data_IF_588993530785
#
_entry.id   IF_588993530785
#
_cell.length_a   1.000
_cell.length_b   1.000
_cell.length_c   1.000
_cell.angle_alpha   90.00
_cell.angle_beta   90.00
_cell.angle_gamma   90.00
#
_symmetry.space_group_name_H-M   'P 1'
#
loop_
_entity.id
_entity.type
_entity.pdbx_description
1 polymer ?
#
# COMPACT_ATOMS: atom_id res chain seq x y z
N UNK A 1 24.64 68.15 24.06
CA UNK A 1 23.72 67.79 22.80
C UNK A 1 23.90 65.84 22.95
N UNK A 2 25.48 65.32 23.03
CA UNK A 2 25.96 64.42 21.70
C UNK A 2 25.91 62.92 23.39
N UNK A 3 25.59 63.72 24.36
CA UNK A 3 25.21 62.48 25.80
C UNK A 3 23.46 61.93 25.75
N UNK A 4 22.53 62.40 24.77
CA UNK A 4 21.37 61.96 24.42
C UNK A 4 21.54 61.35 22.99
N UNK A 5 22.47 61.20 22.56
CA UNK A 5 22.13 60.69 21.09
C UNK A 5 23.03 58.94 21.31
N UNK A 6 23.22 59.41 22.28
CA UNK A 6 24.40 57.97 22.76
C UNK A 6 23.46 56.96 23.39
N UNK A 7 22.05 57.31 24.29
CA UNK A 7 21.27 56.80 25.06
C UNK A 7 20.31 56.63 24.54
N UNK A 8 20.12 56.68 23.13
CA UNK A 8 19.20 56.68 22.26
C UNK A 8 19.18 55.17 21.32
N UNK A 9 20.76 55.47 20.93
CA UNK A 9 21.58 54.57 19.96
C UNK A 9 21.80 53.14 21.11
N UNK A 10 22.26 53.26 22.48
CA UNK A 10 21.84 51.77 23.31
C UNK A 10 21.05 51.11 23.43
N UNK A 11 19.42 52.23 23.75
CA UNK A 11 17.82 51.40 23.29
C UNK A 11 17.82 50.90 22.16
N UNK A 12 18.17 51.46 20.98
CA UNK A 12 17.76 50.91 19.86
C UNK A 12 18.36 49.57 19.41
N UNK A 13 19.59 49.98 19.86
CA UNK A 13 20.70 48.04 20.06
C UNK A 13 20.28 47.32 20.53
N UNK A 14 19.52 47.78 21.85
CA UNK A 14 18.98 46.48 22.96
C UNK A 14 17.58 46.18 22.35
N UNK A 15 16.68 46.72 21.68
CA UNK A 15 15.61 46.34 21.36
C UNK A 15 15.97 45.49 20.51
N UNK A 16 16.87 45.67 19.31
CA UNK A 16 17.27 44.83 17.91
C UNK A 16 17.46 43.52 18.89
N UNK A 17 18.58 43.78 19.86
CA UNK A 17 19.24 42.13 20.26
C UNK A 17 17.95 41.71 20.70
N UNK A 18 17.09 42.18 21.61
CA UNK A 18 16.09 41.85 22.07
C UNK A 18 15.06 41.03 21.04
N UNK A 19 14.76 41.46 20.32
CA UNK A 19 13.98 41.20 19.03
C UNK A 19 14.49 39.84 18.26
N UNK A 20 16.03 39.91 18.19
CA UNK A 20 16.36 39.35 17.52
C UNK A 20 16.44 37.48 18.26
N UNK A 21 16.54 37.54 20.01
CA UNK A 21 16.55 36.93 20.90
C UNK A 21 14.95 36.30 20.59
N UNK A 22 14.13 36.86 20.67
CA UNK A 22 12.82 36.47 20.90
C UNK A 22 12.59 36.00 19.29
N UNK A 23 12.95 36.14 18.27
CA UNK A 23 12.99 35.45 17.04
C UNK A 23 13.40 34.63 17.11
N UNK A 24 14.65 34.17 17.53
CA UNK A 24 15.07 32.58 17.85
C UNK A 24 14.57 32.19 18.55
N UNK A 25 14.56 32.58 19.40
CA UNK A 25 13.58 31.67 20.49
C UNK A 25 12.00 31.42 19.99
N UNK A 26 11.38 31.99 19.27
CA UNK A 26 10.03 31.34 18.46
C UNK A 26 10.72 30.67 17.87
N UNK A 27 11.79 30.72 16.69
CA UNK A 27 12.02 29.52 15.85
C UNK A 27 12.30 28.33 16.14
N UNK A 28 13.22 28.25 17.56
CA UNK A 28 13.44 27.41 18.17
C UNK A 28 12.06 26.40 18.81
N UNK A 29 11.03 27.22 19.28
CA UNK A 29 9.78 26.56 19.51
C UNK A 29 8.73 26.03 18.76
N UNK A 30 8.99 27.01 16.93
CA UNK A 30 8.10 26.39 16.43
C UNK A 30 9.11 24.90 15.43
N UNK A 31 10.55 25.07 15.80
CA UNK A 31 11.14 23.85 15.16
C UNK A 31 10.75 22.92 16.54
N UNK A 32 10.53 21.90 15.51
CA UNK A 32 10.15 20.52 16.32
C UNK A 32 11.12 19.46 15.93
N UNK A 33 11.77 20.13 16.84
CA UNK A 33 13.38 19.52 17.61
C UNK A 33 13.41 18.46 18.55
N UNK A 34 12.74 17.75 18.20
CA UNK A 34 13.46 16.29 19.41
C UNK A 34 14.81 15.94 19.41
N UNK A 35 15.21 16.08 20.19
CA UNK A 35 16.66 15.24 20.23
C UNK A 35 16.69 14.50 21.11
N UNK A 36 15.56 13.50 21.15
CA UNK A 36 15.77 12.11 21.91
C UNK A 36 16.32 11.20 21.36
N UNK A 37 16.91 10.02 22.29
CA UNK A 37 17.68 8.79 21.44
C UNK A 37 16.65 7.86 21.82
N UNK A 38 15.93 8.21 20.53
CA UNK A 38 15.19 7.04 19.91
C UNK A 38 15.49 6.40 19.44
N UNK A 39 15.13 5.09 19.78
CA UNK A 39 15.63 3.15 18.63
C UNK A 39 15.36 3.49 16.81
N UNK A 40 16.96 4.15 16.33
CA UNK A 40 16.80 3.97 15.10
C UNK A 40 16.67 2.42 14.33
N UNK A 41 15.79 2.25 13.29
CA UNK A 41 16.12 0.91 12.40
C UNK A 41 15.66 1.57 11.05
N UNK A 42 16.07 0.73 10.06
CA UNK A 42 16.54 0.95 8.51
C UNK A 42 15.29 -0.09 8.05
N UNK A 43 14.07 0.41 7.30
CA UNK A 43 13.26 -0.02 6.42
C UNK A 43 13.62 0.05 5.26
N UNK A 44 13.56 -1.19 4.22
CA UNK A 44 14.13 -1.41 3.26
C UNK A 44 13.11 -0.93 2.13
N UNK A 45 13.08 -1.00 0.83
CA UNK A 45 11.94 -0.37 0.58
C UNK A 45 12.57 -0.91 -1.39
N UNK A 46 11.39 -1.00 -1.94
CA UNK A 46 11.63 -0.99 -3.75
C UNK A 46 11.46 0.72 -3.93
N UNK A 47 10.11 0.85 -3.84
CA UNK A 47 9.62 1.66 -3.79
C UNK A 47 8.81 2.90 -2.65
N UNK A 48 9.30 4.12 -2.65
CA UNK A 48 8.62 4.69 -1.21
C UNK A 48 7.53 5.49 -1.50
N UNK A 49 6.96 5.83 -3.02
CA UNK A 49 6.27 6.15 -3.45
C UNK A 49 5.49 7.42 -3.28
N UNK A 50 6.55 8.45 -3.24
CA UNK A 50 6.49 9.66 -2.35
C UNK A 50 6.27 10.25 -0.86
N UNK A 51 6.73 9.17 -0.11
CA UNK A 51 7.58 9.31 1.25
C UNK A 51 8.11 10.38 1.30
N UNK A 52 8.55 11.23 2.41
CA UNK A 52 9.07 12.23 2.44
C UNK A 52 9.69 12.27 3.77
N UNK A 53 10.96 12.96 3.77
CA UNK A 53 12.04 13.12 5.38
C UNK A 53 11.07 13.75 6.22
N UNK A 54 10.99 13.74 7.18
CA UNK A 54 9.80 14.44 8.44
C UNK A 54 8.42 13.77 8.28
N UNK A 55 8.52 12.77 7.66
CA UNK A 55 6.53 11.62 7.52
C UNK A 55 6.74 11.06 8.85
N UNK A 56 5.45 11.01 9.09
CA UNK A 56 5.18 9.88 10.44
C UNK A 56 5.40 8.51 10.63
N UNK A 57 5.76 8.12 11.67
CA UNK A 57 5.61 6.73 11.81
C UNK A 57 4.85 6.58 12.89
N UNK A 58 4.09 5.51 12.38
CA UNK A 58 2.85 5.09 13.76
C UNK A 58 2.95 3.35 13.86
N UNK A 59 2.72 3.12 14.66
CA UNK A 59 2.28 1.76 15.23
C UNK A 59 0.85 1.28 15.66
N UNK A 60 -0.03 0.61 15.32
CA UNK A 60 -1.11 0.61 15.18
C UNK A 60 -1.97 2.01 15.01
N UNK A 61 -1.77 2.79 14.26
CA UNK A 61 -1.77 4.28 14.03
C UNK A 61 -1.11 5.03 15.26
N UNK A 62 -0.95 4.96 16.19
CA UNK A 62 -0.47 6.10 17.45
C UNK A 62 0.72 5.99 16.73
N UNK A 63 1.06 7.80 16.19
CA UNK A 63 2.49 8.66 16.18
C UNK A 63 3.31 7.97 17.06
N UNK A 64 4.64 7.21 16.68
CA UNK A 64 5.54 6.60 17.36
C UNK A 64 6.48 7.15 17.32
N UNK A 65 6.98 7.78 16.02
CA UNK A 65 8.27 8.23 15.35
C UNK A 65 7.66 8.80 14.32
N UNK A 66 9.37 9.36 13.58
CA UNK A 66 9.47 10.15 12.63
C UNK A 66 10.60 9.49 11.43
N UNK A 67 10.39 9.32 10.08
CA UNK A 67 11.22 9.16 8.75
C UNK A 67 12.41 10.65 9.11
N UNK A 68 13.17 10.10 9.66
CA UNK A 68 14.50 11.05 9.57
C UNK A 68 14.82 11.30 8.01
N UNK A 69 15.41 9.92 7.60
CA UNK A 69 15.86 10.48 6.17
C UNK A 69 15.94 8.86 5.18
N UNK A 70 15.89 9.57 3.82
CA UNK A 70 15.47 8.56 2.71
C UNK A 70 16.42 8.38 1.88
N UNK A 71 17.49 7.12 1.77
CA UNK A 71 18.53 6.58 1.22
C UNK A 71 18.61 5.82 0.38
N UNK A 72 18.67 6.81 -1.05
CA UNK A 72 18.72 5.57 -2.31
C UNK A 72 20.00 4.95 -2.29
N UNK A 73 19.55 3.54 -2.52
CA UNK A 73 20.66 2.37 -2.44
C UNK A 73 21.33 1.76 -3.83
N UNK A 74 20.49 2.64 -4.61
CA UNK A 74 21.01 2.59 -6.08
C UNK A 74 20.86 0.84 -7.01
N UNK A 75 19.78 0.35 -6.01
CA UNK A 75 19.87 -1.55 -6.24
C UNK A 75 21.23 -1.76 -6.64
N UNK A 76 22.15 -2.20 -5.28
CA UNK A 76 23.25 -2.65 -4.87
C UNK A 76 22.40 -4.01 -4.57
N UNK A 77 22.73 -5.12 -5.04
CA UNK A 77 22.52 -6.46 -4.79
C UNK A 77 22.63 -6.60 -3.34
N UNK A 78 21.86 -6.91 -2.14
CA UNK A 78 21.39 -7.18 -1.14
C UNK A 78 22.09 -8.67 -1.19
N UNK A 79 23.17 -9.24 -0.43
CA UNK A 79 23.77 -10.64 -0.46
C UNK A 79 22.91 -11.54 0.44
N UNK A 80 22.15 -10.84 1.79
CA UNK A 80 21.07 -11.37 2.71
C UNK A 80 19.56 -11.38 2.11
N UNK A 81 19.29 -10.23 1.18
CA UNK A 81 17.80 -10.53 0.83
C UNK A 81 17.95 -10.62 -0.83
N UNK A 82 18.53 -11.24 -1.10
CA UNK A 82 18.63 -11.79 -3.05
C UNK A 82 18.09 -10.51 -4.00
N UNK A 83 17.77 -9.73 -3.51
CA UNK A 83 17.30 -9.00 -4.52
C UNK A 83 18.06 -7.40 -4.34
N UNK A 84 17.88 -6.13 -5.20
CA UNK A 84 18.32 -5.28 -5.81
C UNK A 84 17.38 -3.74 -4.64
N UNK A 85 18.16 -3.74 -3.77
CA UNK A 85 18.11 -2.58 -2.46
C UNK A 85 17.39 -1.02 -3.33
N UNK A 86 16.68 -0.64 -3.37
CA UNK A 86 16.45 1.09 -4.04
C UNK A 86 16.44 1.62 -2.83
N UNK A 87 15.98 1.79 -2.39
CA UNK A 87 15.48 3.06 -0.72
C UNK A 87 15.63 2.32 0.45
N UNK A 88 16.23 2.73 1.35
CA UNK A 88 16.78 2.24 3.05
C UNK A 88 16.13 3.74 3.89
N UNK A 89 14.75 3.84 4.53
CA UNK A 89 14.32 4.82 5.24
C UNK A 89 14.68 4.34 6.54
N UNK A 90 15.51 5.91 7.10
CA UNK A 90 16.04 5.69 8.12
C UNK A 90 14.93 6.34 9.60
N UNK A 91 14.21 5.44 9.96
CA UNK A 91 13.07 5.86 10.67
C UNK A 91 13.42 5.17 12.23
N UNK A 92 13.24 6.64 13.24
CA UNK A 92 13.50 6.68 14.41
C UNK A 92 12.01 6.76 15.18
N UNK A 93 12.31 5.52 16.23
CA UNK A 93 11.00 5.43 17.02
C UNK A 93 11.42 5.88 18.41
N UNK A 94 9.91 6.06 18.52
CA UNK A 94 10.46 6.95 20.65
C UNK A 94 10.73 5.82 21.13
N UNK A 95 11.60 5.84 22.28
CA UNK A 95 11.87 4.95 23.53
C UNK A 95 10.97 4.12 24.18
N UNK A 96 10.23 4.78 24.49
CA UNK A 96 8.71 4.21 24.69
C UNK A 96 8.05 3.43 24.50
N UNK A 97 8.37 3.76 22.87
CA UNK A 97 7.36 3.00 22.00
C UNK A 97 7.88 1.34 21.44
N UNK A 98 9.11 2.22 21.06
CA UNK A 98 10.55 0.94 20.40
C UNK A 98 9.76 -0.52 20.82
N UNK A 99 9.64 -0.81 22.59
CA UNK A 99 9.42 -1.74 22.99
C UNK A 99 8.01 -2.92 22.53
N UNK A 100 7.42 -1.83 21.79
CA UNK A 100 5.92 -2.61 21.24
C UNK A 100 6.25 -2.60 19.41
N UNK A 101 7.79 -2.87 18.61
CA UNK A 101 7.94 -2.96 17.47
C UNK A 101 8.79 -4.45 17.65
N UNK A 102 8.54 -5.56 16.98
CA UNK A 102 8.91 -6.72 16.66
C UNK A 102 9.75 -6.85 15.41
N UNK A 103 10.82 -8.11 15.46
CA UNK A 103 11.21 -7.94 14.31
C UNK A 103 10.70 -8.76 12.76
N UNK A 104 9.69 -9.41 13.50
CA UNK A 104 8.51 -9.84 12.19
C UNK A 104 7.67 -8.80 12.37
N UNK A 105 7.95 -7.56 12.48
CA UNK A 105 6.62 -6.56 12.60
C UNK A 105 6.69 -6.18 10.83
N UNK A 106 5.26 -5.75 10.13
CA UNK A 106 5.27 -5.53 8.70
C UNK A 106 5.34 -3.90 8.78
N UNK A 107 6.14 -3.24 8.08
CA UNK A 107 5.85 -1.95 7.48
C UNK A 107 5.89 -1.31 6.37
N UNK A 108 4.58 -1.01 6.43
CA UNK A 108 3.48 -0.48 5.42
C UNK A 108 3.78 0.91 5.03
N UNK A 109 4.40 1.24 3.83
CA UNK A 109 3.74 2.83 3.30
C UNK A 109 2.09 2.92 3.30
N UNK A 110 1.88 3.57 3.48
CA UNK A 110 0.46 4.16 3.60
C UNK A 110 0.18 5.74 3.87
N UNK A 111 -1.02 6.08 3.15
CA UNK A 111 -1.83 7.45 3.74
C UNK A 111 -2.79 7.12 4.39
N UNK A 112 -3.03 8.48 5.46
CA UNK A 112 -4.22 8.66 6.00
C UNK A 112 -5.40 9.22 4.97
N UNK A 113 -6.05 8.20 4.77
CA UNK A 113 -7.56 8.33 3.92
C UNK A 113 -6.74 8.31 2.27
N UNK A 114 -7.78 8.82 1.63
CA UNK A 114 -7.14 8.85 0.11
C UNK A 114 -6.13 9.55 -0.48
N UNK A 115 -6.26 10.73 0.27
CA UNK A 115 -5.08 12.44 -0.16
C UNK A 115 -4.35 13.06 0.65
N UNK A 116 -4.21 11.85 1.66
CA UNK A 116 -3.51 12.18 2.53
C UNK A 116 -1.60 11.74 2.82
N UNK A 117 -0.67 12.56 3.44
CA UNK A 117 0.44 12.37 3.18
C UNK A 117 1.04 10.75 3.54
N UNK A 118 1.93 10.67 3.02
CA UNK A 118 2.57 9.46 3.44
C UNK A 118 2.90 8.89 4.59
N UNK A 119 3.14 8.14 5.30
CA UNK A 119 3.70 7.58 6.63
C UNK A 119 3.94 6.15 6.81
N UNK A 120 4.52 5.74 7.32
CA UNK A 120 4.90 4.56 7.75
C UNK A 120 3.73 4.13 8.97
N UNK A 121 3.10 2.93 8.56
CA UNK A 121 2.51 2.18 9.52
C UNK A 121 3.30 0.71 9.74
N UNK A 122 3.40 0.33 10.95
CA UNK A 122 3.91 -0.43 11.72
C UNK A 122 3.03 -1.28 12.27
N UNK A 123 2.39 -2.43 11.75
CA UNK A 123 1.92 -3.55 12.42
C UNK A 123 2.92 -4.73 12.92
N UNK A 124 3.03 -4.95 14.38
CA UNK A 124 3.09 -5.94 15.05
C UNK A 124 2.10 -7.52 15.24
N UNK A 125 3.26 -8.40 14.24
CA UNK A 125 1.77 -9.77 14.17
C UNK A 125 2.45 -10.85 15.39
N UNK A 126 3.48 -10.65 16.11
CA UNK A 126 3.37 -11.69 16.97
C UNK A 126 4.40 -10.69 18.37
N UNK A 127 3.68 -10.60 19.55
CA UNK A 127 4.13 -10.15 20.70
C UNK A 127 5.39 -10.55 21.16
N UNK A 128 5.54 -12.22 20.97
CA UNK A 128 6.60 -12.74 21.44
C UNK A 128 8.06 -13.08 20.52
N UNK A 129 8.24 -12.71 19.46
CA UNK A 129 9.06 -12.38 18.68
C UNK A 129 10.04 -11.52 19.50
N UNK A 130 11.27 -11.29 19.07
CA UNK A 130 12.24 -10.91 19.34
C UNK A 130 11.89 -8.80 19.31
N UNK A 131 11.82 -8.12 20.33
CA UNK A 131 12.25 -6.97 20.22
C UNK A 131 13.13 -6.42 18.94
N UNK A 132 12.97 -4.93 18.47
CA UNK A 132 13.56 -4.29 17.35
C UNK A 132 14.57 -3.91 18.16
N UNK A 133 16.23 -3.93 17.74
CA UNK A 133 17.32 -3.47 18.30
C UNK A 133 17.50 -2.44 17.59
N UNK A 134 18.54 -1.46 17.96
CA UNK A 134 19.44 -0.09 17.39
C UNK A 134 20.06 -0.77 16.32
N UNK A 135 19.80 -0.28 14.98
CA UNK A 135 20.70 -0.40 14.07
C UNK A 135 20.04 -1.55 13.13
N UNK A 136 18.80 -2.21 13.48
CA UNK A 136 18.16 -3.81 12.96
C UNK A 136 17.78 -3.28 11.32
N UNK A 137 17.91 -3.86 10.35
CA UNK A 137 17.38 -3.41 9.21
C UNK A 137 16.34 -4.85 9.03
N UNK A 138 15.05 -4.05 8.13
CA UNK A 138 13.98 -4.93 8.12
C UNK A 138 13.46 -4.34 6.97
N UNK A 139 12.69 -4.87 6.48
CA UNK A 139 11.87 -5.60 4.91
C UNK A 139 10.32 -4.75 5.20
N UNK A 140 10.30 -3.51 4.58
CA UNK A 140 9.10 -2.78 4.03
C UNK A 140 8.36 -3.36 3.08
N UNK A 141 7.31 -3.03 3.13
CA UNK A 141 6.07 -3.38 1.92
C UNK A 141 5.42 -2.46 0.90
N UNK A 142 5.87 -2.39 -0.13
CA UNK A 142 5.93 -1.70 -1.04
C UNK A 142 4.07 -1.14 -1.20
N UNK A 143 4.58 0.37 -1.36
CA UNK A 143 3.07 0.96 -1.24
C UNK A 143 2.04 0.18 -2.83
N UNK A 144 0.95 -0.16 -2.90
CA UNK A 144 0.23 -0.18 -4.37
C UNK A 144 0.52 1.03 -5.18
N UNK A 145 0.46 0.77 -6.41
CA UNK A 145 0.75 2.16 -7.13
C UNK A 145 -0.45 1.58 -8.46
N UNK A 146 -1.41 2.28 -7.74
CA UNK A 146 -2.49 2.88 -8.68
C UNK A 146 -2.05 3.42 -9.77
N UNK A 147 -1.29 4.61 -9.83
CA UNK A 147 -1.44 5.41 -11.31
C UNK A 147 -0.84 4.03 -12.35
N UNK A 148 0.43 3.29 -11.55
CA UNK A 148 0.67 2.48 -12.98
C UNK A 148 -0.45 1.50 -13.39
N UNK A 149 -1.31 0.54 -12.53
CA UNK A 149 -2.46 -0.13 -12.81
C UNK A 149 -3.24 0.60 -13.51
N UNK A 150 -3.73 1.93 -13.34
CA UNK A 150 -4.16 2.35 -14.44
C UNK A 150 -3.93 3.15 -15.66
N UNK A 151 -2.50 3.51 -15.54
CA UNK A 151 -2.22 3.53 -16.93
C UNK A 151 -2.10 2.66 -17.82
N UNK A 152 -2.15 1.62 -17.63
CA UNK A 152 -1.88 0.03 -18.14
C UNK A 152 -3.40 -0.39 -18.61
N UNK A 153 -4.11 -0.03 -17.35
CA UNK A 153 -5.72 -0.44 -17.52
C UNK A 153 -5.96 0.69 -19.06
N UNK A 154 -5.44 1.68 -18.93
CA UNK A 154 -6.11 2.70 -20.46
C UNK A 154 -4.72 2.36 -21.63
N UNK A 155 -3.95 1.86 -21.30
CA UNK A 155 -3.46 1.52 -22.66
C UNK A 155 -4.17 0.32 -22.98
N UNK A 156 -4.00 -0.93 -22.07
CA UNK A 156 -5.37 -1.86 -22.68
C UNK A 156 -6.24 -1.77 -23.19
N UNK A 157 -7.48 -0.60 -22.88
CA UNK A 157 -8.35 -0.18 -23.03
C UNK A 157 -8.25 0.97 -24.46
N UNK A 158 -7.56 1.45 -24.88
CA UNK A 158 -6.66 2.05 -26.27
C UNK A 158 -6.66 0.72 -27.18
N UNK A 159 -6.15 0.03 -27.14
CA UNK A 159 -5.73 -1.18 -27.47
C UNK A 159 -6.79 -2.27 -28.35
N UNK A 160 -7.74 -2.07 -27.09
CA UNK A 160 -9.17 -2.57 -27.54
C UNK A 160 -10.24 -1.88 -27.93
N UNK A 161 -9.88 -0.20 -28.28
CA UNK A 161 -10.91 0.68 -29.10
C UNK A 161 -10.33 0.47 -30.30
N UNK A 162 -8.98 0.68 -30.61
CA UNK A 162 -8.01 0.27 -31.87
C UNK A 162 -8.62 -1.12 -32.98
N UNK A 163 -8.96 -1.95 -32.19
CA UNK A 163 -9.16 -3.35 -32.45
C UNK A 163 -10.60 -3.49 -32.89
N UNK A 164 -11.18 -2.65 -31.89
CA UNK A 164 -12.77 -2.87 -32.88
C UNK A 164 -13.41 -1.55 -33.66
N UNK A 165 -12.33 -0.37 -33.52
CA UNK A 165 -12.51 0.35 -34.60
C UNK A 165 -12.42 0.07 -36.24
N UNK A 166 -11.13 -0.90 -36.18
CA UNK A 166 -10.85 -0.78 -37.92
C UNK A 166 -11.35 -2.96 -38.04
N UNK A 167 -12.29 -2.21 -39.27
CA UNK A 167 -12.59 -3.60 -39.79
C UNK A 167 -11.96 -4.08 -40.89
N UNK A 168 -10.96 -3.72 -41.78
CA UNK A 168 -9.80 -4.29 -41.80
C UNK A 168 -8.18 -3.79 -41.61
N UNK A 169 -8.13 -4.54 -40.02
CA UNK A 169 -6.93 -4.63 -39.53
C UNK A 169 -6.02 -5.39 -40.16
N UNK A 170 -5.13 -4.86 -40.77
CA UNK A 170 -3.31 -5.20 -41.21
C UNK A 170 -3.13 -6.68 -40.20
N UNK A 171 -2.82 -7.75 -40.71
CA UNK A 171 -1.61 -8.47 -40.19
C UNK A 171 -0.31 -7.87 -38.97
N UNK A 172 0.09 -7.32 -39.65
CA UNK A 172 1.08 -6.25 -38.83
C UNK A 172 0.74 -5.71 -38.06
N UNK A 173 -0.60 -4.88 -37.62
CA UNK A 173 -1.01 -3.98 -36.49
C UNK A 173 -2.00 -5.32 -35.56
N UNK A 174 -2.39 -6.26 -36.05
CA UNK A 174 -2.87 -7.67 -35.18
C UNK A 174 -1.67 -8.28 -34.21
N UNK A 175 -0.62 -8.36 -34.84
CA UNK A 175 0.27 -8.87 -33.81
C UNK A 175 1.14 -7.70 -32.86
N UNK A 176 0.99 -6.40 -33.66
CA UNK A 176 1.56 -4.85 -32.60
C UNK A 176 0.53 -5.31 -31.36
N UNK A 177 -0.48 -5.38 -31.27
CA UNK A 177 -2.16 -4.69 -30.40
C UNK A 177 -1.63 -5.98 -29.76
N UNK A 178 -1.98 -7.21 -30.35
CA UNK A 178 -1.52 -8.40 -29.33
C UNK A 178 -0.20 -8.72 -28.47
N UNK A 179 0.60 -7.91 -29.12
CA UNK A 179 1.71 -8.30 -28.42
C UNK A 179 1.81 -7.54 -27.10
N UNK A 180 1.49 -6.01 -27.48
CA UNK A 180 1.09 -5.26 -26.41
C UNK A 180 -0.24 -5.43 -24.93
N UNK A 181 -0.95 -6.11 -25.70
CA UNK A 181 -2.36 -6.47 -24.67
C UNK A 181 -1.78 -7.63 -23.90
N UNK A 182 -0.89 -8.37 -24.38
CA UNK A 182 -0.16 -9.63 -23.89
C UNK A 182 1.22 -9.14 -22.86
N UNK A 183 1.85 -8.00 -22.67
CA UNK A 183 2.96 -7.47 -22.56
C UNK A 183 2.27 -6.72 -20.91
N UNK A 184 0.83 -5.55 -21.47
CA UNK A 184 0.43 -5.50 -20.43
C UNK A 184 -0.40 -5.95 -19.37
N UNK A 185 -1.42 -7.26 -19.87
CA UNK A 185 -1.83 -8.41 -19.13
C UNK A 185 -1.02 -9.09 -18.26
N UNK A 186 0.39 -9.62 -18.84
CA UNK A 186 1.41 -10.18 -17.79
C UNK A 186 1.74 -8.86 -17.23
N UNK A 187 1.99 -7.91 -16.92
CA UNK A 187 2.63 -6.82 -16.20
C UNK A 187 1.61 -7.01 -15.29
N UNK A 188 0.17 -6.65 -14.90
CA UNK A 188 -0.70 -6.45 -14.17
C UNK A 188 -0.63 -7.95 -13.54
N UNK A 189 -0.57 -8.91 -13.92
CA UNK A 189 -0.42 -10.21 -13.31
C UNK A 189 1.25 -10.50 -12.36
N UNK A 190 2.19 -10.17 -13.08
CA UNK A 190 3.42 -10.17 -12.23
C UNK A 190 3.82 -9.32 -11.06
N UNK A 191 3.44 -8.06 -11.82
CA UNK A 191 3.47 -6.44 -10.47
C UNK A 191 2.68 -6.68 -9.11
N UNK A 192 1.33 -7.83 -9.73
CA UNK A 192 0.60 -8.15 -8.23
C UNK A 192 0.71 -9.00 -8.10
N UNK A 193 1.11 -9.89 -8.14
CA UNK A 193 1.46 -11.27 -7.83
C UNK A 193 2.10 -11.35 -6.18
N UNK A 194 3.03 -10.64 -6.18
CA UNK A 194 3.96 -10.41 -4.70
C UNK A 194 2.96 -9.96 -3.93
N UNK A 195 1.94 -9.02 -3.81
CA UNK A 195 1.23 -8.04 -3.20
C UNK A 195 -0.20 -9.26 -2.89
N UNK A 196 -0.83 -9.71 -3.86
CA UNK A 196 -1.74 -10.78 -3.68
C UNK A 196 -1.32 -11.73 -2.41
N UNK A 197 -0.57 -12.58 -3.22
CA UNK A 197 0.31 -13.73 -2.55
C UNK A 197 0.29 -13.19 -0.52
N UNK A 198 0.71 -12.09 -0.64
CA UNK A 198 1.00 -11.68 0.41
C UNK A 198 -0.18 -11.40 1.57
N UNK A 199 -0.80 -10.85 0.48
CA UNK A 199 -2.54 -10.16 1.25
C UNK A 199 -3.21 -11.37 1.44
N UNK A 200 -3.70 -12.14 1.17
CA UNK A 200 -3.72 -14.14 1.45
C UNK A 200 -2.87 -14.50 2.04
N UNK A 201 -1.90 -14.48 2.35
CA UNK A 201 -1.07 -15.34 3.28
C UNK A 201 -1.27 -14.65 5.03
N UNK A 202 -1.47 -12.94 4.95
CA UNK A 202 -1.39 -12.63 5.91
C UNK A 202 -3.22 -12.62 6.30
N UNK A 203 -4.22 -12.60 5.70
CA UNK A 203 -5.28 -12.59 5.83
C UNK A 203 -5.84 -14.46 6.50
N UNK A 204 -5.15 -15.06 5.80
CA UNK A 204 -5.21 -16.92 6.14
C UNK A 204 -4.75 -16.39 7.70
N UNK A 205 -3.61 -16.02 7.51
CA UNK A 205 -2.55 -15.97 9.29
C UNK A 205 -4.02 -15.37 10.40
N UNK A 206 -4.29 -14.41 10.19
CA UNK A 206 -5.06 -13.58 10.58
C UNK A 206 -6.50 -14.06 11.30
N UNK A 207 -7.13 -14.97 10.06
CA UNK A 207 -8.10 -15.74 10.23
C UNK A 207 -8.26 -16.85 10.71
N UNK A 208 -6.73 -17.53 11.13
CA UNK A 208 -6.29 -18.59 12.02
C UNK A 208 -6.25 -18.32 12.88
N UNK A 209 -5.83 -17.03 13.61
CA UNK A 209 -5.42 -16.82 15.25
C UNK A 209 -6.87 -15.96 15.67
N UNK A 210 -7.59 -15.32 14.89
CA UNK A 210 -9.22 -15.40 14.77
C UNK A 210 -9.64 -15.94 15.30
N UNK A 211 -9.88 -17.46 14.62
CA UNK A 211 -10.52 -18.82 15.40
C UNK A 211 -9.95 -19.45 16.88
N UNK A 212 -8.53 -19.08 16.81
CA UNK A 212 -8.02 -19.46 17.89
C UNK A 212 -8.41 -18.47 19.23
N UNK A 213 -8.96 -17.57 19.56
CA UNK A 213 -9.02 -16.23 19.46
C UNK A 213 -10.74 -16.63 20.37
N UNK A 214 -10.89 -16.88 19.10
CA UNK A 214 -12.94 -17.22 19.33
C UNK A 214 -13.20 -18.92 20.11
N UNK A 215 -12.38 -19.61 20.30
CA UNK A 215 -12.24 -20.83 20.95
C UNK A 215 -11.83 -20.34 22.24
N UNK A 216 -10.78 -19.68 22.52
CA UNK A 216 -10.45 -19.69 23.84
C UNK A 216 -11.54 -18.40 24.65
N UNK A 217 -12.13 -17.80 23.90
CA UNK A 217 -13.33 -17.10 24.62
C UNK A 217 -14.53 -17.64 25.06
N UNK A 218 -14.69 -18.93 24.00
CA UNK A 218 -15.91 -19.77 24.24
C UNK A 218 -15.47 -20.62 26.24
N UNK A 219 -14.39 -20.46 26.46
CA UNK A 219 -13.77 -21.32 27.59
C UNK A 219 -13.58 -20.49 28.88
N UNK A 220 -13.95 -19.10 28.95
CA UNK A 220 -13.97 -18.23 29.88
C UNK A 220 -14.60 -16.92 29.64
N UNK A 221 -15.45 -16.50 28.86
CA UNK A 221 -15.81 -15.25 28.69
C UNK A 221 -17.22 -15.33 28.19
N UNK A 222 -18.45 -14.32 28.73
CA UNK A 222 -19.78 -14.50 28.06
C UNK A 222 -20.20 -14.36 26.95
N UNK A 223 -20.89 -13.62 26.06
CA UNK A 223 -21.21 -13.59 24.97
C UNK A 223 -20.31 -12.50 24.21
N UNK A 224 -20.19 -13.60 23.43
CA UNK A 224 -18.53 -13.11 22.33
C UNK A 224 -19.13 -12.97 20.93
N UNK A 225 -20.74 -12.26 21.10
CA UNK A 225 -21.06 -12.12 20.09
C UNK A 225 -20.61 -10.96 18.85
N UNK A 226 -19.86 -9.79 19.24
CA UNK A 226 -19.28 -8.99 18.74
C UNK A 226 -18.22 -9.21 18.12
N UNK A 227 -17.08 -10.08 19.16
CA UNK A 227 -15.79 -10.73 18.26
C UNK A 227 -16.55 -11.68 17.05
N UNK A 228 -17.43 -12.52 17.46
CA UNK A 228 -17.65 -13.43 16.34
C UNK A 228 -18.39 -12.87 15.28
N UNK A 229 -18.82 -11.57 15.23
CA UNK A 229 -19.55 -11.09 14.06
C UNK A 229 -18.09 -10.54 13.52
N UNK A 230 -16.83 -9.67 13.88
CA UNK A 230 -16.24 -8.84 13.30
C UNK A 230 -15.62 -10.34 12.85
N UNK A 231 -15.29 -11.40 12.95
CA UNK A 231 -14.61 -12.69 12.81
C UNK A 231 -15.10 -13.55 11.76
N UNK A 232 -16.56 -13.07 11.56
CA UNK A 232 -17.50 -13.68 10.79
C UNK A 232 -17.18 -12.98 9.27
N UNK A 233 -17.50 -11.18 9.31
CA UNK A 233 -17.05 -10.16 8.60
C UNK A 233 -15.43 -10.72 7.89
N UNK A 234 -14.55 -10.49 8.64
CA UNK A 234 -13.11 -10.86 8.10
C UNK A 234 -13.03 -12.16 7.33
N UNK A 235 -13.16 -13.28 7.88
CA UNK A 235 -13.60 -14.35 6.80
C UNK A 235 -14.54 -14.40 5.87
N UNK A 236 -15.50 -13.58 6.00
CA UNK A 236 -16.48 -13.52 4.53
C UNK A 236 -16.01 -12.56 3.30
N UNK A 237 -14.83 -11.64 4.26
CA UNK A 237 -14.14 -10.44 3.63
C UNK A 237 -13.18 -11.37 2.66
N UNK A 238 -12.36 -12.29 3.19
CA UNK A 238 -11.20 -13.34 3.02
C UNK A 238 -11.91 -14.15 1.90
N UNK A 239 -13.32 -14.92 1.96
CA UNK A 239 -14.04 -15.73 1.41
C UNK A 239 -14.17 -15.16 -0.29
N UNK A 240 -14.52 -13.83 -0.04
CA UNK A 240 -15.10 -12.99 -0.90
C UNK A 240 -13.64 -12.56 -1.98
N UNK A 241 -12.66 -11.85 -1.24
CA UNK A 241 -11.85 -11.60 -1.79
C UNK A 241 -10.70 -13.00 -3.06
N UNK A 242 -10.38 -13.86 -2.18
CA UNK A 242 -9.92 -15.58 -2.81
C UNK A 242 -11.40 -15.76 -4.21
N UNK A 243 -12.78 -15.44 -3.77
CA UNK A 243 -13.59 -15.37 -4.68
C UNK A 243 -13.90 -14.63 -5.82
N UNK A 244 -13.48 -13.38 -5.37
CA UNK A 244 -13.09 -12.42 -6.54
C UNK A 244 -11.77 -12.45 -7.49
N UNK A 245 -11.03 -12.30 -6.46
CA UNK A 245 -9.44 -12.45 -7.18
C UNK A 245 -9.17 -14.17 -8.20
N UNK A 246 -9.72 -14.76 -7.84
CA UNK A 246 -9.76 -16.21 -8.36
C UNK A 246 -10.48 -16.18 -10.02
N UNK A 247 -11.55 -15.27 -9.84
CA UNK A 247 -11.79 -15.32 -11.55
C UNK A 247 -11.44 -14.14 -12.51
N UNK A 248 -10.70 -13.27 -11.61
CA UNK A 248 -10.11 -12.17 -12.59
C UNK A 248 -8.76 -12.84 -13.05
N UNK A 249 -7.72 -13.52 -12.02
CA UNK A 249 -6.61 -13.93 -12.65
C UNK A 249 -6.97 -15.20 -13.29
N UNK A 250 -7.79 -15.79 -13.69
CA UNK A 250 -8.29 -17.17 -14.65
C UNK A 250 -8.63 -16.37 -15.89
N UNK A 251 -9.31 -14.77 -15.98
CA UNK A 251 -9.72 -14.54 -17.26
C UNK A 251 -8.85 -13.80 -17.38
N UNK A 252 -7.86 -13.32 -16.76
CA UNK A 252 -6.28 -12.66 -17.09
C UNK A 252 -5.51 -13.90 -18.15
N UNK A 253 -5.61 -14.70 -17.28
CA UNK A 253 -4.40 -15.95 -18.24
C UNK A 253 -5.44 -16.65 -19.69
N UNK A 254 -6.99 -16.56 -19.26
CA UNK A 254 -7.37 -17.01 -20.87
C UNK A 254 -7.56 -15.63 -21.83
N UNK A 255 -7.31 -14.70 -21.40
CA UNK A 255 -6.62 -13.43 -21.87
C UNK A 255 -6.02 -13.16 -22.93
N UNK A 256 -4.57 -13.86 -21.96
CA UNK A 256 -2.99 -14.20 -22.51
C UNK A 256 -3.10 -15.57 -23.22
N UNK A 257 -3.76 -16.24 -22.93
CA UNK A 257 -3.60 -17.82 -24.03
C UNK A 257 -4.38 -17.65 -25.15
N UNK A 258 -5.57 -17.06 -25.23
CA UNK A 258 -6.19 -16.62 -26.39
C UNK A 258 -5.46 -15.47 -27.30
N UNK A 259 -4.50 -14.84 -26.64
CA UNK A 259 -3.66 -13.79 -27.11
C UNK A 259 -2.65 -14.19 -27.94
N UNK A 260 -1.76 -14.97 -27.28
CA UNK A 260 -0.75 -15.88 -27.76
C UNK A 260 -1.57 -17.17 -28.73
N UNK A 261 -2.41 -17.51 -28.83
CA UNK A 261 -3.16 -18.05 -29.87
C UNK A 261 -3.67 -17.45 -30.86
N UNK A 262 -4.08 -16.06 -30.85
CA UNK A 262 -3.83 -15.58 -31.56
C UNK A 262 -2.28 -14.67 -32.63
N UNK A 263 -1.45 -15.27 -31.50
CA UNK A 263 -0.01 -14.57 -32.14
C UNK A 263 0.67 -15.67 -32.71
N UNK A 264 0.35 -16.84 -32.80
CA UNK A 264 0.66 -17.94 -32.98
C UNK A 264 -0.07 -18.06 -34.45
N UNK A 265 -1.25 -18.28 -34.55
CA UNK A 265 -2.70 -18.06 -35.96
C UNK A 265 -2.17 -16.86 -36.87
N UNK A 266 -1.41 -15.88 -36.16
CA UNK A 266 -1.13 -15.01 -37.23
C UNK A 266 0.29 -15.11 -37.52
N UNK A 267 1.20 -15.93 -37.19
CA UNK A 267 2.27 -15.94 -37.66
C UNK A 267 2.31 -17.34 -38.82
N UNK A 268 1.21 -18.34 -38.69
CA UNK A 268 0.98 -19.22 -39.57
C UNK A 268 0.74 -18.82 -40.55
N UNK A 269 -0.55 -17.46 -40.61
CA UNK A 269 -0.66 -17.00 -41.50
C UNK A 269 0.46 -15.92 -42.65
N UNK A 270 1.30 -15.30 -41.95
CA UNK A 270 2.23 -14.95 -42.70
C UNK A 270 3.01 -15.97 -42.86
N UNK A 271 3.07 -17.82 -42.96
CA UNK A 271 4.01 -18.35 -43.86
C UNK A 271 3.12 -19.30 -44.71
N UNK A 272 2.04 -18.54 -44.72
CA UNK A 272 0.57 -18.84 -46.09
C UNK A 272 -0.36 -19.95 -45.98
N UNK A 273 -0.97 -20.17 -44.95
CA UNK A 273 -1.92 -21.00 -44.11
C UNK A 273 -3.23 -20.19 -44.69
N UNK A 274 -3.82 -20.21 -45.24
CA UNK A 274 -5.53 -19.64 -45.68
C UNK A 274 -6.33 -19.73 -45.02
N UNK A 275 -7.02 -20.74 -43.88
CA UNK A 275 -7.87 -21.08 -42.71
C UNK A 275 -7.88 -20.65 -41.77
N UNK A 276 -6.55 -19.53 -41.55
CA UNK A 276 -6.34 -19.25 -39.81
C UNK A 276 -6.82 -17.86 -39.86
N UNK A 277 -7.00 -17.04 -40.94
CA UNK A 277 -7.90 -15.93 -40.87
C UNK A 277 -8.90 -15.80 -40.42
N UNK A 278 -9.69 -16.60 -40.42
CA UNK A 278 -11.12 -15.77 -39.70
C UNK A 278 -10.76 -16.57 -38.51
N UNK A 279 -10.23 -17.67 -37.97
CA UNK A 279 -10.48 -18.00 -36.31
C UNK A 279 -9.54 -17.25 -35.78
N UNK A 280 -8.50 -16.32 -36.70
CA UNK A 280 -7.45 -15.36 -35.32
C UNK A 280 -8.35 -14.31 -35.27
N UNK A 281 -9.52 -13.71 -36.18
CA UNK A 281 -10.51 -12.37 -35.75
C UNK A 281 -11.20 -12.91 -34.99
N UNK A 282 -11.91 -14.28 -34.69
CA UNK A 282 -12.89 -14.82 -33.85
C UNK A 282 -12.38 -14.90 -32.45
N UNK A 283 -11.09 -15.45 -32.27
CA UNK A 283 -10.52 -15.03 -31.22
C UNK A 283 -9.79 -14.19 -30.53
N UNK A 284 -9.51 -13.08 -31.53
CA UNK A 284 -9.30 -11.89 -31.40
C UNK A 284 -10.94 -10.64 -30.83
N UNK A 285 -11.65 -10.88 -31.20
CA UNK A 285 -13.26 -10.77 -31.04
C UNK A 285 -13.14 -10.82 -29.21
N UNK A 286 -12.94 -12.25 -29.23
CA UNK A 286 -13.50 -13.07 -27.80
C UNK A 286 -12.61 -11.98 -26.46
N UNK A 287 -11.57 -12.42 -27.30
CA UNK A 287 -10.09 -11.87 -26.76
C UNK A 287 -10.23 -10.17 -26.25
N UNK A 288 -10.88 -9.18 -27.27
CA UNK A 288 -11.17 -8.06 -26.83
C UNK A 288 -12.16 -7.64 -26.26
N UNK A 289 -13.58 -8.40 -26.01
CA UNK A 289 -14.40 -8.67 -25.73
C UNK A 289 -14.70 -8.68 -24.11
N UNK A 290 -13.51 -10.09 -23.96
CA UNK A 290 -13.22 -9.77 -22.17
C UNK A 290 -12.48 -9.25 -21.67
N UNK A 291 -11.46 -8.48 -22.39
CA UNK A 291 -10.63 -7.38 -21.94
C UNK A 291 -11.51 -6.20 -21.60
N UNK A 292 -12.26 -5.97 -22.64
CA UNK A 292 -13.02 -4.37 -22.46
C UNK A 292 -13.77 -4.89 -20.95
N UNK A 293 -14.49 -5.77 -21.27
CA UNK A 293 -15.43 -6.48 -19.73
C UNK A 293 -14.64 -6.00 -18.46
N UNK A 294 -13.44 -6.63 -18.74
CA UNK A 294 -12.34 -6.79 -17.38
C UNK A 294 -11.79 -5.09 -16.87
N UNK A 295 -11.60 -4.59 -18.27
CA UNK A 295 -10.81 -3.25 -17.56
C UNK A 295 -12.23 -2.38 -17.59
N UNK A 296 -13.23 -2.37 -18.09
CA UNK A 296 -14.15 -1.69 -17.56
C UNK A 296 -15.04 -2.07 -15.83
N UNK A 297 -14.97 -2.93 -15.54
CA UNK A 297 -15.21 -3.69 -14.18
C UNK A 297 -13.73 -3.04 -13.56
N UNK A 298 -12.60 -2.78 -13.97
CA UNK A 298 -11.17 -2.65 -12.79
C UNK A 298 -11.78 -0.90 -12.54
N UNK A 299 -11.97 -0.30 -13.83
CA UNK A 299 -12.12 0.89 -14.17
C UNK A 299 -13.43 1.86 -12.44
N UNK A 300 -14.56 0.82 -12.86
CA UNK A 300 -16.05 1.24 -12.11
C UNK A 300 -15.60 0.93 -11.06
N UNK A 301 -14.90 -0.58 -10.24
CA UNK A 301 -14.21 -0.62 -9.07
C UNK A 301 -13.51 0.05 -8.12
N UNK A 302 -12.73 0.91 -9.19
CA UNK A 302 -11.57 1.65 -9.07
C UNK A 302 -12.40 3.11 -8.47
N UNK A 303 -12.97 3.32 -9.54
CA UNK A 303 -13.56 4.74 -9.06
C UNK A 303 -14.47 4.96 -7.88
N UNK A 304 -15.31 3.79 -7.67
CA UNK A 304 -16.03 3.75 -6.61
C UNK A 304 -14.55 3.59 -5.23
N UNK A 305 -13.80 3.21 -5.02
CA UNK A 305 -12.42 2.74 -4.19
C UNK A 305 -12.46 4.33 -4.07
N UNK A 306 -11.90 5.35 -5.25
CA UNK A 306 -11.32 6.49 -4.77
C UNK A 306 -12.41 7.18 -4.32
N UNK A 307 -13.95 7.02 -5.17
CA UNK A 307 -14.81 8.03 -4.05
C UNK A 307 -15.55 7.26 -2.75
N UNK A 308 -14.82 6.63 -2.01
CA UNK A 308 -15.37 5.95 -0.87
C UNK A 308 -16.12 5.15 -0.69
N UNK A 309 -16.77 4.94 -2.10
CA UNK A 309 -18.52 4.19 -2.27
C UNK A 309 -18.06 3.35 -2.04
N UNK A 310 -19.35 2.03 -1.45
CA UNK A 310 -19.12 0.35 -0.79
C UNK A 310 -18.49 0.06 -0.08
N UNK A 311 -17.82 -1.40 0.50
CA UNK A 311 -16.97 -1.38 1.72
C UNK A 311 -15.92 -1.54 1.61
N UNK A 312 -15.30 -1.56 0.22
CA UNK A 312 -13.77 -1.04 -0.25
C UNK A 312 -13.53 0.05 -0.11
N UNK A 313 -14.36 1.19 -0.49
CA UNK A 313 -13.95 2.61 -0.84
C UNK A 313 -14.48 3.19 0.43
N UNK A 314 -15.47 2.76 1.49
CA UNK A 314 -15.50 3.40 2.77
C UNK A 314 -14.73 2.81 3.25
N UNK A 315 -14.01 1.64 3.57
CA UNK A 315 -12.63 1.25 4.22
C UNK A 315 -11.58 2.05 4.06
N UNK A 316 -11.80 2.45 2.69
CA UNK A 316 -10.22 3.27 2.16
C UNK A 316 -10.29 4.58 2.55
N UNK A 317 -11.13 5.17 2.87
CA UNK A 317 -11.60 6.74 2.88
C UNK A 317 -12.08 6.94 3.79
N UNK A 318 -12.14 6.16 4.86
CA UNK A 318 -13.17 6.24 6.26
C UNK A 318 -11.99 6.30 7.38
N UNK A 319 -12.03 7.58 7.83
CA UNK A 319 -10.89 7.81 9.36
C UNK A 319 -11.75 7.04 10.45
N UNK A 320 -12.78 7.21 10.07
CA UNK A 320 -13.41 7.03 12.17
C UNK A 320 -13.57 5.11 11.91
N UNK A 321 -13.39 4.49 10.78
CA UNK A 321 -13.90 3.26 10.87
C UNK A 321 -11.83 2.88 11.43
N UNK A 322 -11.13 3.85 11.12
CA UNK A 322 -9.60 3.98 11.85
C UNK A 322 -9.64 3.62 13.10
N UNK A 323 -9.91 4.89 13.41
CA UNK A 323 -10.07 5.56 14.83
C UNK A 323 -10.91 4.76 15.69
N UNK A 324 -11.65 4.39 15.27
CA UNK A 324 -12.93 2.85 16.25
C UNK A 324 -12.05 1.82 16.49
N UNK A 325 -11.71 1.24 15.33
CA UNK A 325 -10.62 0.17 15.16
C UNK A 325 -9.43 -0.14 16.58
N UNK A 326 -9.15 1.33 16.03
CA UNK A 326 -8.26 1.47 17.15
C UNK A 326 -8.30 2.05 18.73
N UNK A 327 -9.59 2.79 18.77
CA UNK A 327 -10.11 2.91 20.08
C UNK A 327 -10.27 1.59 20.66
N UNK A 328 -10.79 0.73 19.59
CA UNK A 328 -10.94 -0.91 20.67
C UNK A 328 -10.04 -1.23 21.38
N UNK A 329 -9.13 -1.15 19.98
CA UNK A 329 -7.80 -2.10 20.42
C UNK A 329 -6.88 -1.85 21.49
N UNK A 330 -7.20 -0.07 21.90
CA UNK A 330 -6.64 0.47 23.05
C UNK A 330 -7.18 0.43 24.25
N UNK A 331 -9.21 0.06 24.04
CA UNK A 331 -9.79 -0.38 25.70
C UNK A 331 -9.47 -1.85 25.53
N UNK A 332 -9.49 -2.64 24.53
CA UNK A 332 -9.06 -3.90 24.78
C UNK A 332 -7.53 -4.18 25.59
N UNK A 333 -6.85 -3.15 25.10
CA UNK A 333 -5.32 -3.30 25.76
C UNK A 333 -5.64 -2.94 27.05
N UNK A 334 -6.35 -1.69 27.73
CA UNK A 334 -5.80 -0.76 29.04
C UNK A 334 -6.99 -1.70 29.99
N UNK A 335 -8.28 -1.75 29.46
CA UNK A 335 -9.49 -2.68 30.60
C UNK A 335 -9.84 -4.07 29.70
N UNK A 336 -9.08 -5.30 29.99
CA UNK A 336 -9.17 -6.37 28.95
C UNK A 336 -10.33 -6.86 30.17
N UNK A 337 -10.86 -6.20 31.44
CA UNK A 337 -11.27 -6.77 32.14
C UNK A 337 -12.84 -6.54 31.83
N UNK A 338 -13.03 -5.20 31.52
CA UNK A 338 -14.52 -4.48 30.68
C UNK A 338 -15.30 -5.12 29.90
N UNK A 339 -14.28 -6.10 29.23
CA UNK A 339 -14.93 -6.64 28.14
C UNK A 339 -15.44 -7.95 28.81
N UNK A 340 -14.51 -8.56 29.94
CA UNK A 340 -14.81 -10.18 31.08
C UNK A 340 -16.00 -9.78 31.36
N UNK A 341 -16.35 -8.02 32.16
CA UNK A 341 -17.24 -8.05 33.35
C UNK A 341 -18.12 -6.82 32.32
N UNK A 342 -18.85 -6.75 32.37
CA UNK A 342 -20.39 -5.87 31.57
C UNK A 342 -20.48 -5.16 33.45
N UNK A 343 -20.37 -4.00 33.58
CA UNK A 343 -21.35 -3.77 34.99
C UNK A 343 -22.68 -3.35 34.44
#
# INVERSE_FOLDING_TARGET
MQKKETAIEVKVGALVLFSTALLVAFVIILGDFSFDKGTMIYVDFDNVGGLKPGADVAISGIKAGKVQRLEFMGGAPDEDLGRNLMVRAHVMIEPSMAKAVRRDSAFYITTQGVLGEKYIEILTLDMNAEPVAVGDQLRGVDPPRMELLMARLDDIANELADLMSNKDIPVGDLIRNTNALMANANGILTDNRDNIDSIIGNVEKVSGDAVEIADAVKVGVGDGSEIRTSLVNVRNLTNRLNNELGPITRKLNRTLDNAESVSVTVKDITTGKQPAIEGAIDNLYATSANAKLISDDVKVTTDAIRAGRGTIGGLVTDQEIYDDLKEMLRELKRRPWKIIWKE
#
